data_IF_569171051555
#
_entry.id   IF_569171051555
#
_cell.length_a   1.000
_cell.length_b   1.000
_cell.length_c   1.000
_cell.angle_alpha   90.00
_cell.angle_beta   90.00
_cell.angle_gamma   90.00
#
_symmetry.space_group_name_H-M   'P 1'
#
loop_
_entity.id
_entity.type
_entity.pdbx_description
1 polymer ?
#
# COMPACT_ATOMS: atom_id res chain seq x y z
N UNK A 1 80.84 40.85 -40.64
CA UNK A 1 81.83 41.42 -40.99
C UNK A 1 80.34 42.44 -41.59
N UNK A 2 80.56 43.98 -41.34
CA UNK A 2 79.73 44.91 -42.24
C UNK A 2 78.36 45.51 -41.40
N UNK A 3 78.13 46.78 -41.31
CA UNK A 3 77.41 47.64 -41.33
C UNK A 3 75.76 47.61 -40.18
N UNK A 4 75.25 48.42 -39.96
CA UNK A 4 75.44 49.88 -39.68
C UNK A 4 74.12 50.65 -39.74
N UNK A 5 74.16 51.46 -38.97
CA UNK A 5 73.24 52.83 -38.93
C UNK A 5 71.76 52.77 -38.75
N UNK A 6 70.92 53.33 -38.47
CA UNK A 6 71.63 54.85 -37.20
C UNK A 6 70.29 55.11 -36.27
N UNK A 7 71.41 55.98 -35.39
CA UNK A 7 70.93 57.28 -34.62
C UNK A 7 69.08 58.01 -34.41
N UNK A 8 68.79 58.11 -33.08
CA UNK A 8 67.96 58.87 -33.23
C UNK A 8 67.38 59.28 -31.77
N UNK A 9 68.24 59.76 -31.01
CA UNK A 9 67.71 60.70 -29.66
C UNK A 9 67.59 61.81 -29.82
N UNK A 10 66.21 61.91 -29.62
CA UNK A 10 65.40 63.33 -29.41
C UNK A 10 64.77 63.24 -27.79
N UNK A 11 65.44 63.98 -26.25
CA UNK A 11 65.21 64.30 -25.29
C UNK A 11 64.02 65.35 -25.06
N UNK A 12 62.86 64.86 -24.90
CA UNK A 12 61.44 65.93 -24.50
C UNK A 12 61.20 65.76 -22.90
N UNK A 13 61.12 66.60 -22.02
CA UNK A 13 60.51 66.88 -20.91
C UNK A 13 59.27 66.63 -20.44
N UNK A 14 59.01 66.04 -19.30
CA UNK A 14 57.91 66.69 -18.17
C UNK A 14 56.59 66.64 -18.43
N UNK A 15 55.75 65.57 -17.94
CA UNK A 15 54.60 66.49 -16.64
C UNK A 15 54.25 64.80 -16.37
N UNK A 16 54.29 64.13 -14.86
CA UNK A 16 53.08 63.38 -14.48
C UNK A 16 52.10 64.06 -14.02
N UNK A 17 50.81 63.71 -14.74
CA UNK A 17 49.77 64.54 -13.95
C UNK A 17 49.33 63.26 -13.32
N UNK A 18 49.89 63.89 -11.91
CA UNK A 18 48.53 62.33 -11.35
C UNK A 18 47.27 62.80 -11.29
N UNK A 19 46.51 61.82 -11.90
CA UNK A 19 44.70 61.86 -12.12
C UNK A 19 44.73 60.68 -10.60
N UNK A 20 43.86 61.62 -9.71
CA UNK A 20 42.80 60.87 -8.98
C UNK A 20 41.57 60.06 -9.69
N UNK A 21 41.68 59.04 -9.86
CA UNK A 21 40.61 57.87 -10.12
C UNK A 21 39.86 57.67 -8.83
N UNK A 22 38.68 58.20 -8.48
CA UNK A 22 38.06 57.66 -7.33
C UNK A 22 37.18 56.13 -7.78
N UNK A 23 38.28 55.29 -7.13
CA UNK A 23 38.02 53.47 -7.61
C UNK A 23 37.09 53.56 -6.39
N UNK A 24 35.47 53.67 -6.69
CA UNK A 24 34.79 52.79 -5.93
C UNK A 24 35.24 51.42 -5.48
N UNK A 25 35.59 50.96 -4.25
CA UNK A 25 35.29 50.25 -3.10
C UNK A 25 33.82 49.40 -3.02
N UNK A 26 34.10 48.25 -3.92
CA UNK A 26 33.08 46.96 -3.92
C UNK A 26 34.06 46.23 -2.71
N UNK A 27 33.14 45.52 -1.73
CA UNK A 27 33.43 45.14 -0.68
C UNK A 27 33.51 43.69 -1.22
N UNK A 28 34.85 43.22 -1.61
CA UNK A 28 34.85 41.56 -1.29
C UNK A 28 33.96 40.76 -1.13
N UNK A 29 33.13 40.33 -1.83
CA UNK A 29 31.80 39.41 -1.24
C UNK A 29 32.98 38.16 -0.99
N UNK A 30 32.62 37.84 1.02
CA UNK A 30 33.16 37.02 1.71
C UNK A 30 33.19 36.04 0.88
N UNK A 31 33.62 34.90 -0.12
CA UNK A 31 33.71 33.69 -0.61
C UNK A 31 33.10 32.83 0.14
N UNK A 32 31.48 32.19 0.18
CA UNK A 32 30.88 31.55 0.84
C UNK A 32 31.70 29.78 1.18
N UNK A 33 31.91 29.71 2.32
CA UNK A 33 32.73 28.17 2.54
C UNK A 33 31.96 27.28 1.90
N UNK A 34 32.96 26.53 0.97
CA UNK A 34 32.39 25.39 -0.31
C UNK A 34 31.65 24.22 1.35
N UNK A 35 30.97 24.01 1.68
CA UNK A 35 30.48 23.04 2.83
C UNK A 35 31.22 21.41 2.63
N UNK A 36 31.90 21.55 4.03
CA UNK A 36 32.71 20.28 3.82
C UNK A 36 31.79 19.37 4.09
N UNK A 37 32.46 17.71 3.65
CA UNK A 37 31.56 17.01 3.40
C UNK A 37 31.11 16.17 4.87
N UNK A 38 30.20 16.00 4.94
CA UNK A 38 30.01 14.94 6.45
C UNK A 38 29.35 13.71 5.56
N UNK A 39 30.22 12.79 6.69
CA UNK A 39 30.03 11.11 6.16
C UNK A 39 29.37 10.81 7.14
N UNK A 40 28.45 9.79 6.66
CA UNK A 40 27.59 8.91 7.34
C UNK A 40 28.31 7.43 8.00
N UNK A 41 28.34 6.98 9.18
CA UNK A 41 28.67 5.52 9.15
C UNK A 41 27.48 4.78 9.21
N UNK A 42 27.62 3.59 9.88
CA UNK A 42 26.57 2.80 9.87
C UNK A 42 25.33 3.46 10.70
N UNK A 43 23.93 2.78 10.18
CA UNK A 43 22.65 2.94 10.81
C UNK A 43 22.40 1.44 11.04
N UNK A 44 22.38 1.74 12.44
CA UNK A 44 21.38 0.49 12.77
C UNK A 44 20.19 0.27 14.39
N UNK A 45 19.80 -0.39 14.17
CA UNK A 45 18.40 -0.30 14.89
C UNK A 45 18.67 -1.55 16.54
N UNK A 46 18.43 -1.48 17.59
CA UNK A 46 18.82 -2.11 18.86
C UNK A 46 17.17 -2.01 19.70
N UNK A 47 17.04 -3.40 19.80
CA UNK A 47 16.73 -4.72 18.82
C UNK A 47 16.44 -4.06 17.59
N UNK A 48 17.48 -4.58 16.50
CA UNK A 48 17.52 -5.32 15.08
C UNK A 48 16.42 -5.88 14.97
N UNK A 49 15.99 -7.17 15.68
CA UNK A 49 14.87 -8.04 15.82
C UNK A 49 14.22 -8.18 17.35
N UNK A 50 13.03 -8.30 17.64
CA UNK A 50 12.67 -8.36 19.06
C UNK A 50 11.62 -9.14 18.87
N UNK A 51 11.32 -10.22 19.80
CA UNK A 51 10.26 -11.38 19.83
C UNK A 51 10.06 -11.03 21.36
N UNK A 52 8.77 -10.81 21.98
CA UNK A 52 8.29 -10.62 23.62
C UNK A 52 6.85 -10.06 24.23
N UNK A 53 6.92 -9.45 25.05
CA UNK A 53 5.99 -8.66 25.67
C UNK A 53 6.18 -7.19 24.75
N UNK A 54 5.14 -6.70 24.33
CA UNK A 54 4.60 -5.53 23.91
C UNK A 54 4.12 -4.26 25.44
N UNK A 55 4.59 -3.16 25.46
CA UNK A 55 5.12 -2.07 24.51
C UNK A 55 7.04 -2.38 24.81
N UNK A 56 7.43 -2.45 23.83
CA UNK A 56 8.81 -2.75 23.57
C UNK A 56 9.57 -1.14 23.45
N UNK A 57 11.04 -0.92 22.93
CA UNK A 57 11.47 0.39 22.28
C UNK A 57 12.47 0.04 21.90
N UNK A 58 12.40 0.48 20.24
CA UNK A 58 13.14 0.23 19.63
C UNK A 58 14.28 1.79 19.33
N UNK A 59 15.65 1.49 19.85
CA UNK A 59 16.56 2.82 19.58
C UNK A 59 17.26 2.83 17.93
N UNK A 60 17.16 3.57 17.54
CA UNK A 60 17.68 3.82 16.04
C UNK A 60 18.49 4.73 16.35
N UNK A 61 19.99 4.64 15.77
CA UNK A 61 21.54 5.53 15.70
C UNK A 61 22.40 5.24 14.48
N UNK A 62 23.00 6.12 14.38
CA UNK A 62 23.80 6.32 13.10
C UNK A 62 24.99 7.06 13.70
N UNK A 63 26.18 7.29 12.94
CA UNK A 63 27.32 8.67 13.57
C UNK A 63 27.40 9.14 12.23
N UNK A 64 27.89 10.54 12.32
CA UNK A 64 28.16 11.04 11.08
C UNK A 64 29.45 11.78 11.54
N UNK A 65 30.44 11.55 10.84
CA UNK A 65 31.75 12.37 10.54
C UNK A 65 31.65 13.73 10.20
N UNK A 66 32.21 14.84 10.83
CA UNK A 66 31.81 15.93 10.41
C UNK A 66 33.12 17.06 10.80
N UNK A 67 33.82 17.50 9.79
CA UNK A 67 34.79 18.65 10.29
C UNK A 67 34.65 19.67 11.46
N UNK A 68 34.92 20.05 12.66
CA UNK A 68 34.74 20.90 13.20
C UNK A 68 35.18 22.21 13.47
N UNK A 69 34.64 23.66 13.56
CA UNK A 69 33.53 23.66 14.35
C UNK A 69 32.06 23.76 12.90
N UNK A 70 31.35 23.21 13.98
CA UNK A 70 29.90 22.73 12.87
C UNK A 70 28.86 22.98 13.30
N UNK A 71 27.24 23.26 13.02
CA UNK A 71 26.11 23.33 13.16
C UNK A 71 25.85 22.41 12.52
N UNK A 72 25.03 21.03 13.07
CA UNK A 72 24.56 20.08 12.66
C UNK A 72 23.13 20.51 12.42
N UNK A 73 22.17 20.50 11.44
CA UNK A 73 20.51 20.20 11.92
C UNK A 73 20.25 19.27 11.05
N UNK A 74 19.25 18.53 11.75
CA UNK A 74 19.22 16.93 11.28
C UNK A 74 17.66 16.61 11.66
N UNK A 75 16.89 15.61 10.89
CA UNK A 75 15.85 15.25 11.83
C UNK A 75 15.74 13.65 11.35
N UNK A 76 15.48 12.85 12.00
CA UNK A 76 14.79 11.17 11.57
C UNK A 76 13.64 11.36 10.66
N UNK A 77 13.58 10.89 9.64
CA UNK A 77 12.27 10.42 8.77
C UNK A 77 12.41 8.56 9.05
N UNK A 78 10.93 8.46 8.87
CA UNK A 78 10.99 6.78 9.40
C UNK A 78 9.84 6.54 8.28
N UNK A 79 10.21 4.75 7.95
CA UNK A 79 9.20 4.49 7.13
C UNK A 79 7.65 4.59 6.57
N UNK A 80 6.68 4.99 8.33
CA UNK A 80 5.50 5.31 7.85
C UNK A 80 5.18 7.14 7.53
N UNK A 81 6.46 7.52 6.85
CA UNK A 81 6.75 8.48 6.59
C UNK A 81 6.57 10.08 7.15
N UNK A 82 6.59 9.66 8.67
CA UNK A 82 6.53 10.62 10.37
C UNK A 82 8.07 11.05 9.79
N UNK A 83 8.42 12.41 10.46
CA UNK A 83 9.73 12.89 10.71
C UNK A 83 9.58 13.83 12.08
N UNK A 84 10.89 13.40 12.98
CA UNK A 84 11.35 13.84 14.40
C UNK A 84 11.58 15.44 14.19
N UNK A 85 10.74 16.17 14.98
CA UNK A 85 11.48 17.75 15.18
C UNK A 85 13.00 17.84 14.86
N UNK A 86 13.55 19.12 14.13
CA UNK A 86 14.80 19.06 13.64
C UNK A 86 15.19 19.98 14.86
N UNK A 87 16.21 18.73 15.34
CA UNK A 87 17.33 18.75 16.57
C UNK A 87 18.93 19.82 15.92
N UNK A 88 19.66 20.47 16.53
CA UNK A 88 20.54 21.18 16.36
C UNK A 88 21.64 20.70 16.95
N UNK A 89 22.45 20.11 16.43
CA UNK A 89 24.07 19.81 17.81
C UNK A 89 24.78 20.68 16.81
N UNK A 90 25.84 21.24 17.98
CA UNK A 90 26.54 22.39 18.02
C UNK A 90 28.28 21.48 18.16
N UNK A 91 28.80 20.98 17.06
CA UNK A 91 30.25 20.83 17.50
C UNK A 91 31.24 22.01 17.17
N UNK A 92 32.49 22.05 18.72
CA UNK A 92 33.25 22.97 18.62
C UNK A 92 34.46 21.86 18.61
N UNK A 93 35.81 22.91 18.79
CA UNK A 93 36.92 22.28 18.33
C UNK A 93 37.42 22.18 17.18
N UNK A 94 38.67 21.63 17.06
CA UNK A 94 39.43 21.66 15.49
C UNK A 94 39.64 20.00 15.11
N UNK A 95 39.65 19.73 13.78
CA UNK A 95 39.66 18.78 13.45
C UNK A 95 38.42 17.68 13.27
N UNK A 96 38.63 16.55 13.12
CA UNK A 96 37.37 15.38 12.01
C UNK A 96 37.00 15.01 14.04
N UNK A 97 35.82 14.80 13.60
CA UNK A 97 34.71 14.67 14.62
C UNK A 97 34.09 13.54 14.66
N UNK A 98 33.47 12.29 15.30
CA UNK A 98 32.50 12.05 15.14
C UNK A 98 31.32 11.99 16.19
N UNK A 99 30.06 12.59 15.49
CA UNK A 99 28.87 12.78 16.36
C UNK A 99 27.22 11.33 16.30
N UNK A 100 27.32 10.81 17.48
CA UNK A 100 26.50 9.70 17.37
C UNK A 100 24.75 10.39 17.60
N UNK A 101 24.15 10.24 16.31
CA UNK A 101 22.49 10.87 16.39
C UNK A 101 21.63 9.66 17.03
N UNK A 102 20.60 9.29 17.80
CA UNK A 102 19.86 8.59 17.89
C UNK A 102 18.12 9.33 17.93
N UNK A 103 17.18 7.62 17.86
CA UNK A 103 15.67 7.97 17.94
C UNK A 103 15.42 6.87 18.89
N UNK A 104 14.53 6.86 19.71
CA UNK A 104 13.83 5.98 20.24
C UNK A 104 12.40 6.08 19.67
N UNK A 105 12.02 4.83 19.23
CA UNK A 105 10.59 4.53 19.15
C UNK A 105 9.87 3.30 20.20
N UNK A 106 8.51 3.71 20.13
CA UNK A 106 7.82 2.78 21.47
C UNK A 106 6.75 1.67 20.28
N UNK A 107 6.98 0.56 20.46
CA UNK A 107 6.47 -0.11 19.96
C UNK A 107 5.56 -0.86 20.69
N UNK A 108 4.40 -1.07 20.56
CA UNK A 108 2.96 -1.73 20.89
C UNK A 108 2.51 -2.47 20.56
N UNK A 109 2.56 -3.30 19.25
CA UNK A 109 2.12 -4.32 18.30
C UNK A 109 3.67 -4.57 17.49
N UNK A 110 2.99 -5.53 16.97
CA UNK A 110 3.93 -6.01 15.79
C UNK A 110 4.06 -4.99 14.78
N UNK A 111 5.71 -4.59 14.48
CA UNK A 111 5.75 -3.49 13.47
C UNK A 111 7.49 -3.68 12.84
N UNK A 112 7.35 -3.78 11.32
CA UNK A 112 8.39 -3.90 10.49
C UNK A 112 8.47 -2.20 10.24
N UNK A 113 9.98 -1.79 10.18
CA UNK A 113 10.28 -0.33 10.03
C UNK A 113 11.44 -0.11 9.70
N UNK A 114 12.31 1.33 9.41
CA UNK A 114 12.83 1.76 9.36
C UNK A 114 13.30 3.25 9.53
N UNK A 115 14.34 3.79 9.50
CA UNK A 115 14.56 5.10 9.89
C UNK A 115 15.79 5.66 9.75
N UNK A 116 16.04 6.73 9.01
CA UNK A 116 17.21 7.46 8.47
C UNK A 116 17.46 8.66 8.99
N UNK A 117 18.37 9.26 9.44
CA UNK A 117 18.69 10.83 9.16
C UNK A 117 19.29 11.71 8.20
N UNK A 118 18.31 12.47 8.04
CA UNK A 118 17.94 14.15 7.48
C UNK A 118 18.70 15.15 7.64
N UNK A 119 20.11 15.08 7.33
CA UNK A 119 20.63 16.24 7.48
C UNK A 119 19.84 17.49 6.64
N UNK A 120 19.28 18.32 7.27
CA UNK A 120 18.64 19.83 6.62
C UNK A 120 19.99 20.87 6.75
N UNK A 121 20.99 20.88 7.30
CA UNK A 121 22.07 21.55 7.14
C UNK A 121 23.84 21.38 7.78
N UNK A 122 24.56 21.28 7.29
CA UNK A 122 25.01 22.67 5.70
C UNK A 122 25.27 21.53 4.62
N UNK A 123 24.88 20.46 4.62
CA UNK A 123 24.94 19.68 3.43
C UNK A 123 23.53 18.74 3.19
N UNK A 124 22.40 18.90 2.74
CA UNK A 124 21.28 17.53 2.41
C UNK A 124 21.89 16.34 1.91
N UNK A 125 22.17 15.95 3.22
CA UNK A 125 22.33 14.10 3.05
C UNK A 125 21.56 13.15 3.81
N UNK A 126 21.45 11.96 3.47
CA UNK A 126 20.30 11.47 4.38
C UNK A 126 21.22 9.69 4.20
N UNK A 127 21.12 9.39 5.63
CA UNK A 127 22.01 8.05 6.18
C UNK A 127 21.72 6.76 5.64
N UNK A 128 22.12 6.05 5.42
CA UNK A 128 21.29 4.66 5.33
C UNK A 128 20.68 4.17 6.29
N UNK A 129 19.30 3.04 6.01
CA UNK A 129 18.17 3.36 6.89
C UNK A 129 18.78 2.12 7.67
N UNK A 130 18.05 2.36 9.09
CA UNK A 130 18.23 1.13 10.15
C UNK A 130 17.21 0.88 10.63
N UNK A 131 16.64 -0.79 10.13
CA UNK A 131 16.04 -1.16 9.67
C UNK A 131 15.59 -1.93 11.19
N UNK A 132 14.12 -2.43 11.79
CA UNK A 132 14.06 -3.27 12.70
C UNK A 132 12.59 -4.32 12.10
N UNK A 133 12.41 -5.35 13.32
CA UNK A 133 11.67 -5.94 13.64
C UNK A 133 11.15 -6.39 14.90
N UNK A 134 9.78 -6.50 15.13
CA UNK A 134 9.56 -6.22 16.37
C UNK A 134 8.02 -7.62 15.97
N UNK A 135 8.03 -8.39 16.89
CA UNK A 135 6.64 -9.84 17.01
C UNK A 135 6.56 -9.87 18.41
N UNK A 136 5.18 -9.48 18.84
CA UNK A 136 4.52 -9.59 20.16
C UNK A 136 4.10 -10.39 20.41
N UNK A 137 4.47 -11.62 21.29
CA UNK A 137 3.99 -12.85 21.93
C UNK A 137 3.04 -12.20 22.88
N UNK A 138 1.52 -13.51 22.75
CA UNK A 138 0.86 -12.98 23.86
C UNK A 138 -0.93 -12.92 23.66
N UNK A 139 -1.17 -13.38 22.15
CA UNK A 139 -2.91 -13.69 22.31
C UNK A 139 -3.37 -14.86 21.58
N UNK A 140 -4.07 -16.01 22.23
CA UNK A 140 -4.18 -16.70 21.44
C UNK A 140 -5.85 -16.55 21.34
N UNK A 141 -6.38 -16.58 20.16
CA UNK A 141 -7.58 -16.59 20.13
C UNK A 141 -8.53 -15.07 20.29
N UNK A 142 -9.00 -14.37 19.11
CA UNK A 142 -10.00 -13.60 19.36
C UNK A 142 -9.82 -12.54 18.75
N UNK A 143 -9.55 -11.49 17.61
CA UNK A 143 -9.52 -11.11 16.35
C UNK A 143 -7.80 -10.25 16.37
N UNK A 144 -7.33 -11.40 15.44
CA UNK A 144 -6.29 -10.42 14.64
C UNK A 144 -6.52 -9.83 13.12
N UNK A 145 -7.20 -8.58 13.77
CA UNK A 145 -7.62 -7.72 12.37
C UNK A 145 -6.09 -6.57 12.50
N UNK A 146 -5.44 -7.33 12.29
CA UNK A 146 -4.31 -5.71 12.30
C UNK A 146 -3.68 -5.67 10.80
N UNK A 147 -4.77 -4.85 10.39
CA UNK A 147 -4.95 -4.08 8.85
C UNK A 147 -4.02 -2.93 9.10
N UNK A 148 -2.74 -3.28 8.79
CA UNK A 148 -1.61 -1.97 8.96
C UNK A 148 -1.83 -1.04 7.25
N UNK A 149 -2.37 -1.64 6.37
CA UNK A 149 -2.00 -0.85 5.05
C UNK A 149 -2.97 -2.39 4.42
N UNK A 150 -4.19 -1.78 3.34
CA UNK A 150 -4.63 -2.01 2.30
C UNK A 150 -4.78 -1.73 0.99
N UNK A 151 -4.24 -2.01 -0.08
CA UNK A 151 -4.51 -1.24 -1.15
C UNK A 151 -5.79 -2.08 -2.57
N UNK A 152 -6.20 -1.57 -2.53
CA UNK A 152 -7.59 -1.09 -3.95
C UNK A 152 -7.07 -0.48 -4.63
N UNK A 153 -7.15 -1.27 -6.35
CA UNK A 153 -7.64 -0.21 -7.23
C UNK A 153 -8.12 0.29 -7.57
N UNK A 154 -8.49 1.23 -8.36
CA UNK A 154 -10.07 1.46 -9.25
C UNK A 154 -9.81 1.35 -10.39
N UNK A 155 -11.07 0.77 -10.72
CA UNK A 155 -11.16 0.21 -12.30
C UNK A 155 -11.48 0.79 -13.24
N UNK A 156 -11.19 1.09 -14.36
CA UNK A 156 -11.80 1.69 -15.44
C UNK A 156 -13.17 1.16 -15.82
N UNK A 157 -14.15 1.76 -15.88
CA UNK A 157 -15.84 1.51 -16.00
C UNK A 157 -15.20 1.36 -17.99
N UNK A 158 -15.61 0.69 -18.36
CA UNK A 158 -15.76 0.89 -20.21
C UNK A 158 -16.40 1.81 -20.68
N UNK A 159 -15.86 2.34 -21.34
CA UNK A 159 -16.71 4.06 -21.91
C UNK A 159 -18.06 3.79 -22.77
N UNK A 160 -19.11 3.89 -22.24
CA UNK A 160 -20.39 4.84 -22.64
C UNK A 160 -20.18 4.80 -24.21
N UNK A 161 -20.28 4.39 -24.95
CA UNK A 161 -20.39 5.03 -26.49
C UNK A 161 -21.33 6.41 -26.59
N UNK A 162 -20.27 7.65 -26.71
CA UNK A 162 -20.89 8.70 -27.37
C UNK A 162 -21.34 9.70 -26.18
N UNK A 163 -20.48 10.49 -25.97
CA UNK A 163 -20.98 12.08 -26.07
C UNK A 163 -19.15 12.93 -26.07
N UNK A 164 -19.25 13.89 -27.00
CA UNK A 164 -18.56 14.38 -27.40
C UNK A 164 -18.52 15.78 -26.57
N UNK A 165 -17.81 16.58 -25.88
CA UNK A 165 -17.82 17.78 -26.28
C UNK A 165 -17.33 18.39 -24.91
N UNK A 166 -16.20 19.10 -24.22
CA UNK A 166 -16.41 19.82 -23.22
C UNK A 166 -14.50 19.18 -22.44
N UNK A 167 -13.59 19.92 -22.65
CA UNK A 167 -12.12 20.29 -22.30
C UNK A 167 -11.72 19.08 -22.04
N UNK A 168 -10.24 19.22 -22.18
CA UNK A 168 -9.19 17.81 -21.94
C UNK A 168 -9.08 17.78 -20.22
N UNK A 169 -10.03 16.95 -19.95
CA UNK A 169 -9.72 16.71 -18.46
C UNK A 169 -9.12 15.59 -18.58
N UNK A 170 -8.17 15.60 -17.34
CA UNK A 170 -6.55 15.18 -17.50
C UNK A 170 -7.52 13.93 -16.27
N UNK A 171 -7.61 12.59 -17.35
CA UNK A 171 -7.79 11.78 -16.91
C UNK A 171 -6.95 10.99 -16.06
N UNK A 172 -7.43 10.24 -15.05
CA UNK A 172 -6.46 9.08 -14.36
C UNK A 172 -6.98 7.69 -14.62
N UNK A 173 -5.65 7.06 -15.92
CA UNK A 173 -5.68 5.91 -16.06
C UNK A 173 -5.73 4.85 -15.44
N UNK A 174 -5.48 5.00 -13.96
CA UNK A 174 -5.66 4.22 -13.14
C UNK A 174 -5.29 4.95 -11.68
N UNK A 175 -6.37 4.93 -10.78
CA UNK A 175 -5.74 4.94 -9.07
C UNK A 175 -5.69 3.80 -8.38
N UNK A 176 -4.78 3.61 -7.47
CA UNK A 176 -4.61 2.91 -6.56
C UNK A 176 -4.54 3.11 -4.87
N UNK A 177 -5.37 3.32 -4.28
CA UNK A 177 -6.29 4.00 -3.05
C UNK A 177 -5.24 2.36 -2.21
N UNK A 178 -4.53 3.05 -1.38
CA UNK A 178 -4.54 2.63 0.41
C UNK A 178 -5.12 3.01 1.30
N UNK A 179 -5.56 2.04 1.97
CA UNK A 179 -6.44 2.57 3.79
C UNK A 179 -5.08 2.26 4.48
N UNK A 180 -4.13 2.91 5.44
CA UNK A 180 -3.36 2.43 6.35
C UNK A 180 -3.64 2.96 7.59
N UNK A 181 -4.28 2.18 8.41
CA UNK A 181 -4.25 2.44 9.81
C UNK A 181 -3.11 2.42 10.99
N UNK A 182 -2.94 3.74 10.90
CA UNK A 182 -2.56 4.52 11.89
C UNK A 182 -2.53 4.25 13.69
N UNK A 183 -3.43 3.88 14.03
CA UNK A 183 -3.51 3.59 15.57
C UNK A 183 -3.73 1.77 15.33
N UNK A 184 -3.28 1.69 16.75
CA UNK A 184 -3.32 0.23 16.92
C UNK A 184 -4.58 -0.38 17.89
N UNK A 185 -5.47 0.77 18.25
CA UNK A 185 -6.36 0.46 18.75
C UNK A 185 -7.62 -0.32 17.37
N UNK A 186 -8.19 -1.33 17.65
CA UNK A 186 -9.22 -1.55 16.80
C UNK A 186 -10.22 -0.62 16.44
N UNK A 187 -10.91 0.34 17.48
CA UNK A 187 -11.65 1.44 17.34
C UNK A 187 -11.61 2.21 18.56
N UNK A 188 -11.56 3.74 19.05
CA UNK A 188 -11.23 4.56 18.01
C UNK A 188 -10.46 4.31 16.83
N UNK A 189 -10.43 4.32 15.97
CA UNK A 189 -9.04 4.37 14.58
C UNK A 189 -8.48 5.76 13.47
N UNK A 190 -7.82 5.71 13.74
CA UNK A 190 -7.25 6.57 12.89
C UNK A 190 -6.84 5.64 10.90
N UNK A 191 -6.71 6.73 10.37
CA UNK A 191 -6.02 5.83 9.31
C UNK A 191 -5.83 7.12 8.35
N UNK A 192 -4.75 7.00 7.22
CA UNK A 192 -4.46 7.47 5.87
C UNK A 192 -4.93 6.48 4.99
N UNK A 193 -5.65 8.03 3.59
CA UNK A 193 -5.78 7.54 2.57
C UNK A 193 -5.20 7.70 1.87
N UNK A 194 -4.11 6.86 0.96
CA UNK A 194 -2.96 7.25 0.28
C UNK A 194 -3.66 7.10 -1.03
N UNK A 195 -3.84 7.82 -2.19
CA UNK A 195 -3.76 7.46 -3.60
C UNK A 195 -2.68 7.87 -4.36
N UNK A 196 -2.33 6.75 -5.28
CA UNK A 196 -1.07 6.40 -6.22
C UNK A 196 -2.07 6.39 -7.46
N UNK A 197 -1.84 8.03 -8.27
CA UNK A 197 -2.22 7.92 -9.80
C UNK A 197 -1.14 7.86 -11.10
N UNK A 198 -1.80 6.82 -11.84
CA UNK A 198 -0.90 6.35 -13.07
C UNK A 198 -1.71 7.02 -14.26
N UNK A 199 -1.00 7.28 -15.06
CA UNK A 199 -1.73 7.48 -16.53
C UNK A 199 -1.69 9.32 -16.95
N UNK A 200 -1.67 10.19 -15.56
CA UNK A 200 -1.76 11.44 -15.96
C UNK A 200 -0.99 12.18 -16.55
N UNK A 201 -1.74 13.01 -17.78
CA UNK A 201 -1.05 13.74 -18.16
C UNK A 201 0.59 14.59 -17.95
N UNK A 202 1.12 15.30 -19.17
CA UNK A 202 2.05 15.58 -18.89
C UNK A 202 1.81 17.05 -18.20
N UNK A 203 2.78 17.51 -16.97
CA UNK A 203 2.65 18.97 -16.48
C UNK A 203 1.95 19.06 -15.39
N UNK A 204 1.67 19.77 -14.93
CA UNK A 204 0.68 20.02 -13.30
C UNK A 204 -0.99 19.25 -13.71
N UNK A 205 -1.47 18.41 -13.04
CA UNK A 205 -2.21 18.14 -12.66
C UNK A 205 -3.22 18.34 -11.65
N UNK A 206 -4.62 18.27 -12.10
CA UNK A 206 -5.82 18.30 -10.58
C UNK A 206 -6.40 17.21 -10.46
N UNK A 207 -6.52 16.56 -9.34
CA UNK A 207 -6.99 15.31 -9.26
C UNK A 207 -8.12 15.56 -8.20
N UNK A 208 -9.66 15.37 -8.44
CA UNK A 208 -10.15 15.49 -7.60
C UNK A 208 -10.85 14.20 -7.34
N UNK A 209 -11.13 14.02 -5.95
CA UNK A 209 -11.92 12.95 -4.90
C UNK A 209 -13.00 13.25 -4.26
N UNK A 210 -13.74 12.10 -3.59
CA UNK A 210 -14.67 12.11 -2.59
C UNK A 210 -14.50 10.95 -1.87
N UNK A 211 -14.91 11.04 -0.49
CA UNK A 211 -15.78 9.82 0.25
C UNK A 211 -17.41 9.90 -0.31
N UNK A 212 -17.30 8.20 -0.96
CA UNK A 212 -18.75 7.57 -1.55
C UNK A 212 -19.99 8.18 -0.27
N UNK A 213 -21.13 8.68 -0.75
CA UNK A 213 -21.90 9.32 0.27
C UNK A 213 -21.27 10.73 0.58
N UNK A 214 -20.37 11.33 0.41
CA UNK A 214 -20.21 12.76 0.70
C UNK A 214 -21.04 13.56 -0.76
N UNK A 215 -21.31 14.96 -0.58
CA UNK A 215 -21.56 15.74 -1.50
C UNK A 215 -20.13 16.90 -1.79
N UNK A 216 -19.39 16.78 -0.84
CA UNK A 216 -18.09 17.34 -1.35
C UNK A 216 -17.01 16.91 -2.30
N UNK A 217 -16.49 17.91 -2.92
CA UNK A 217 -15.47 17.02 -3.63
C UNK A 217 -13.68 17.90 -3.31
N UNK A 218 -13.45 17.05 -3.05
CA UNK A 218 -11.41 17.26 -2.24
C UNK A 218 -10.88 17.57 -3.59
N UNK A 219 -10.03 18.53 -3.43
CA UNK A 219 -8.75 18.76 -4.80
C UNK A 219 -7.27 18.14 -4.19
N UNK A 220 -6.48 17.46 -4.95
CA UNK A 220 -5.09 17.00 -5.21
C UNK A 220 -4.28 17.57 -6.30
N UNK A 221 -3.31 18.15 -5.58
CA UNK A 221 -2.14 19.23 -6.99
C UNK A 221 -1.73 17.84 -6.99
N UNK A 222 -1.43 17.92 -8.22
CA UNK A 222 -0.31 17.14 -8.96
C UNK A 222 0.81 18.18 -9.28
N UNK A 223 2.13 18.01 -9.07
CA UNK A 223 3.38 19.16 -9.60
C UNK A 223 3.77 18.45 -10.92
N UNK A 224 4.18 19.49 -11.71
CA UNK A 224 4.64 19.05 -13.04
C UNK A 224 5.55 18.77 -13.72
N UNK A 225 6.39 17.99 -12.45
CA UNK A 225 7.43 17.22 -12.50
C UNK A 225 7.54 15.63 -11.81
N UNK A 226 6.11 15.35 -11.50
CA UNK A 226 5.50 14.08 -11.38
C UNK A 226 6.31 12.93 -12.40
N UNK A 227 6.65 11.65 -11.81
CA UNK A 227 6.99 10.74 -12.43
C UNK A 227 5.61 9.53 -12.67
N UNK A 228 5.88 8.70 -13.33
CA UNK A 228 4.50 7.54 -14.38
C UNK A 228 3.61 7.31 -13.26
N UNK A 229 3.76 7.78 -12.28
CA UNK A 229 3.60 7.40 -10.61
C UNK A 229 3.44 8.60 -9.99
N UNK A 230 2.02 9.09 -9.58
CA UNK A 230 1.76 10.33 -8.71
C UNK A 230 1.73 9.31 -7.30
N UNK A 231 2.21 9.64 -6.13
CA UNK A 231 1.30 9.06 -4.67
C UNK A 231 1.63 10.31 -4.02
N UNK A 232 0.59 10.49 -3.22
CA UNK A 232 0.29 11.17 -2.08
C UNK A 232 -0.95 10.43 -1.14
N UNK A 233 -0.54 11.43 0.43
CA UNK A 233 -2.04 11.30 0.86
C UNK A 233 -3.14 12.10 0.92
N UNK A 234 -4.22 11.37 0.96
CA UNK A 234 -5.34 11.85 0.16
C UNK A 234 -6.17 12.62 1.60
N UNK A 235 -6.19 11.68 2.35
CA UNK A 235 -6.88 12.62 4.03
C UNK A 235 -6.27 11.74 4.66
N UNK A 236 -6.11 12.10 6.35
CA UNK A 236 -6.33 11.36 7.71
C UNK A 236 -7.85 11.89 7.89
N UNK A 237 -8.41 10.10 8.66
CA UNK A 237 -10.20 10.34 9.13
C UNK A 237 -9.66 9.59 10.57
N UNK A 238 -10.36 10.14 11.38
CA UNK A 238 -10.93 9.15 12.71
C UNK A 238 -12.11 8.69 12.65
N UNK A 239 -12.35 7.62 12.62
CA UNK A 239 -13.19 6.00 12.70
C UNK A 239 -13.82 5.80 14.23
N UNK A 240 -14.65 6.10 14.46
CA UNK A 240 -14.98 5.26 15.97
C UNK A 240 -16.56 5.55 15.62
N UNK A 241 -17.52 4.74 16.85
CA UNK A 241 -18.72 3.76 16.56
C UNK A 241 -19.99 5.64 16.49
N UNK A 242 -19.34 6.39 16.16
CA UNK A 242 -20.31 7.72 16.05
C UNK A 242 -20.61 8.23 14.82
N UNK A 243 -18.96 7.70 14.12
CA UNK A 243 -19.24 7.95 12.52
C UNK A 243 -20.36 7.45 11.95
N UNK A 244 -21.25 6.29 12.76
CA UNK A 244 -22.52 5.89 11.62
C UNK A 244 -22.27 5.08 10.57
N UNK A 245 -20.90 5.17 10.09
CA UNK A 245 -20.67 4.22 8.76
C UNK A 245 -19.94 3.42 9.24
N UNK A 246 -20.47 1.68 8.33
CA UNK A 246 -19.28 0.69 8.20
C UNK A 246 -18.77 0.75 6.75
N UNK A 247 -18.79 1.18 6.30
CA UNK A 247 -17.76 1.06 4.95
C UNK A 247 -17.28 2.36 4.15
N UNK A 248 -16.43 2.52 3.42
CA UNK A 248 -15.84 3.27 2.85
C UNK A 248 -15.30 3.48 1.41
N UNK A 249 -15.61 4.24 0.26
CA UNK A 249 -14.95 4.15 -1.12
C UNK A 249 -14.46 5.64 -1.26
N UNK A 250 -13.94 5.34 -2.19
CA UNK A 250 -13.25 6.85 -2.77
C UNK A 250 -13.47 7.09 -4.14
N UNK A 251 -14.35 8.03 -4.70
CA UNK A 251 -14.30 8.36 -5.90
C UNK A 251 -13.18 9.70 -6.91
N UNK A 252 -13.09 9.35 -7.96
CA UNK A 252 -12.61 10.10 -8.18
C UNK A 252 -12.87 10.90 -9.73
N UNK A 253 -13.27 11.81 -9.52
CA UNK A 253 -13.73 13.17 -10.33
C UNK A 253 -13.45 12.80 -12.16
N UNK A 254 -13.89 12.06 -12.49
CA UNK A 254 -13.95 12.07 -14.08
C UNK A 254 -15.29 11.25 -14.49
N UNK A 255 -14.94 11.22 -16.10
CA UNK A 255 -16.37 10.97 -16.79
C UNK A 255 -16.63 9.69 -16.83
N UNK A 256 -16.29 8.70 -16.98
CA UNK A 256 -16.15 7.71 -16.33
C UNK A 256 -16.11 6.96 -14.88
N UNK A 257 -16.55 7.97 -14.00
CA UNK A 257 -16.58 7.60 -12.67
C UNK A 257 -16.30 6.15 -11.80
N UNK A 258 -14.65 6.69 -12.20
CA UNK A 258 -13.79 6.03 -11.27
C UNK A 258 -14.19 5.79 -9.83
N UNK A 259 -14.10 4.90 -9.63
CA UNK A 259 -14.21 4.36 -7.92
C UNK A 259 -13.43 3.32 -7.14
N UNK A 260 -12.58 3.76 -6.51
CA UNK A 260 -11.67 1.91 -5.35
C UNK A 260 -12.75 0.83 -5.45
N UNK A 261 -12.14 -0.05 -6.09
CA UNK A 261 -12.20 -1.66 -6.30
C UNK A 261 -12.96 -1.77 -5.22
N UNK A 262 -12.66 -1.61 -3.86
CA UNK A 262 -13.25 -2.11 -2.34
C UNK A 262 -13.79 -0.96 -1.95
N UNK A 263 -15.10 -1.41 -1.15
CA UNK A 263 -15.10 -0.47 0.32
C UNK A 263 -14.27 -1.32 1.25
N UNK A 264 -13.84 -0.18 1.81
CA UNK A 264 -13.16 -0.55 2.94
C UNK A 264 -13.94 -0.53 4.58
N UNK A 265 -14.02 -1.45 4.82
CA UNK A 265 -14.48 -1.96 5.96
C UNK A 265 -13.87 -1.90 7.60
N UNK A 266 -14.93 -0.85 8.27
CA UNK A 266 -14.26 -0.64 9.91
C UNK A 266 -15.31 -1.05 10.94
N UNK A 267 -14.33 -1.55 11.70
CA UNK A 267 -15.80 -2.97 12.77
C UNK A 267 -15.32 -1.75 14.02
N UNK A 268 -15.97 -0.83 14.33
CA UNK A 268 -16.36 0.06 15.37
C UNK A 268 -17.02 -0.41 16.49
N UNK A 269 -17.83 -1.07 15.85
CA UNK A 269 -19.41 -1.49 16.65
C UNK A 269 -19.88 -2.43 16.21
N UNK A 270 -20.16 -3.60 17.13
CA UNK A 270 -21.34 -4.47 16.80
C UNK A 270 -22.10 -3.94 15.67
N UNK A 271 -23.04 -4.84 14.74
CA UNK A 271 -23.51 -4.30 14.04
C UNK A 271 -25.02 -3.63 14.77
N UNK A 272 -25.27 -2.11 14.81
CA UNK A 272 -26.74 -1.36 14.73
C UNK A 272 -27.42 -1.69 14.07
N UNK A 273 -28.76 -2.10 13.71
CA UNK A 273 -29.70 -1.44 12.91
C UNK A 273 -29.62 -0.31 11.92
N UNK A 274 -28.38 -0.37 11.55
CA UNK A 274 -27.98 0.46 10.13
C UNK A 274 -28.64 -0.02 8.99
N UNK A 275 -29.64 0.77 8.06
CA UNK A 275 -30.32 0.36 6.98
C UNK A 275 -29.02 0.48 5.84
N UNK A 276 -28.12 0.28 6.28
CA UNK A 276 -26.67 0.10 4.94
C UNK A 276 -26.85 -0.98 4.18
N UNK A 277 -27.14 -1.11 2.95
CA UNK A 277 -27.00 -2.02 1.80
C UNK A 277 -25.88 -2.14 0.65
N UNK A 278 -25.71 -3.41 0.53
CA UNK A 278 -24.49 -3.74 -0.38
C UNK A 278 -25.00 -4.17 -1.56
N UNK A 279 -25.09 -3.35 -2.72
CA UNK A 279 -26.30 -4.26 -3.39
C UNK A 279 -27.03 -5.04 -3.29
N UNK A 280 -27.66 -5.61 -4.53
CA UNK A 280 -28.64 -6.21 -4.69
C UNK A 280 -28.53 -7.41 -5.00
N UNK A 281 -28.78 -8.91 -4.48
CA UNK A 281 -29.03 -10.00 -4.89
C UNK A 281 -30.21 -10.33 -5.62
N UNK A 282 -30.42 -10.94 -6.72
CA UNK A 282 -31.45 -11.03 -7.69
C UNK A 282 -32.92 -12.00 -7.49
N UNK A 283 -31.83 -12.84 -6.60
CA UNK A 283 -32.43 -14.18 -5.90
C UNK A 283 -31.50 -14.49 -4.73
N UNK A 284 -32.20 -15.48 -4.28
CA UNK A 284 -31.72 -16.23 -2.98
C UNK A 284 -30.49 -17.31 -3.55
N UNK A 285 -29.03 -17.08 -2.91
CA UNK A 285 -27.97 -17.43 -3.00
C UNK A 285 -27.78 -18.65 -1.84
N UNK A 286 -27.91 -19.60 -2.34
CA UNK A 286 -27.79 -20.75 -1.23
C UNK A 286 -26.40 -21.37 -0.81
N UNK A 287 -26.56 -21.56 0.38
CA UNK A 287 -25.06 -22.51 0.95
C UNK A 287 -25.49 -23.66 0.99
N UNK A 288 -24.19 -24.58 0.17
CA UNK A 288 -24.58 -25.69 -0.09
C UNK A 288 -23.39 -26.86 0.93
N UNK A 289 -23.76 -28.15 1.04
CA UNK A 289 -22.63 -28.33 1.59
C UNK A 289 -21.25 -29.16 0.79
N UNK A 290 -21.66 -28.46 -0.46
CA UNK A 290 -20.23 -28.76 -1.47
C UNK A 290 -20.39 -28.01 -1.87
N UNK A 291 -20.25 -26.21 -1.04
CA UNK A 291 -19.22 -25.17 -1.60
C UNK A 291 -21.19 -24.37 -1.84
N UNK A 292 -21.08 -25.29 -3.61
CA UNK A 292 -22.26 -24.76 -4.40
C UNK A 292 -21.97 -23.08 -4.64
N UNK A 293 -23.81 -22.21 -4.94
CA UNK A 293 -23.61 -21.33 -5.30
C UNK A 293 -22.86 -20.14 -4.58
N UNK A 294 -23.15 -20.06 -3.29
CA UNK A 294 -22.55 -19.36 -2.50
C UNK A 294 -21.35 -18.91 -2.83
N UNK A 295 -20.44 -20.18 -2.60
CA UNK A 295 -18.92 -20.14 -1.64
C UNK A 295 -18.44 -20.40 -3.36
N UNK A 296 -19.04 -20.33 -4.47
CA UNK A 296 -18.74 -19.56 -5.89
C UNK A 296 -18.43 -18.33 -5.88
N UNK A 297 -19.75 -17.60 -5.61
CA UNK A 297 -19.29 -16.13 -5.52
C UNK A 297 -18.56 -14.90 -4.45
N UNK A 298 -18.29 -16.09 -3.37
CA UNK A 298 -17.20 -15.51 -2.42
C UNK A 298 -15.69 -15.69 -3.19
N UNK A 299 -15.65 -17.03 -3.39
CA UNK A 299 -14.61 -17.14 -4.10
C UNK A 299 -13.89 -16.30 -5.42
N UNK A 300 -15.02 -15.88 -6.60
CA UNK A 300 -15.05 -14.75 -7.43
C UNK A 300 -15.02 -13.22 -6.35
N UNK A 301 -16.00 -12.83 -5.38
CA UNK A 301 -15.08 -11.80 -5.13
C UNK A 301 -13.35 -11.39 -4.28
N UNK A 302 -13.57 -12.61 -4.16
CA UNK A 302 -12.22 -12.61 -3.30
C UNK A 302 -11.18 -12.26 -4.50
N UNK A 303 -11.30 -13.18 -5.94
CA UNK A 303 -10.38 -12.74 -6.98
C UNK A 303 -10.64 -10.84 -7.14
N UNK A 304 -11.58 -11.09 -7.29
CA UNK A 304 -11.85 -9.57 -7.87
C UNK A 304 -11.01 -8.57 -6.80
N UNK A 305 -11.02 -8.75 -5.81
CA UNK A 305 -10.55 -7.90 -4.53
C UNK A 305 -8.97 -7.45 -4.79
N UNK A 306 -8.41 -8.19 -5.15
CA UNK A 306 -6.75 -8.82 -5.28
C UNK A 306 -6.11 -8.77 -6.51
N UNK A 307 -6.98 -9.26 -7.38
CA UNK A 307 -6.50 -9.35 -9.02
C UNK A 307 -5.37 -8.12 -9.46
N UNK A 308 -5.91 -7.00 -9.47
CA UNK A 308 -5.61 -5.72 -9.75
C UNK A 308 -3.93 -5.69 -9.12
N UNK A 309 -3.83 -5.83 -7.99
CA UNK A 309 -2.72 -5.11 -6.90
C UNK A 309 -1.68 -6.62 -7.22
N UNK A 310 -2.48 -7.72 -7.27
CA UNK A 310 -0.89 -9.00 -7.24
C UNK A 310 -1.18 -9.89 -8.68
N UNK A 311 -1.57 -9.76 -9.41
CA UNK A 311 -2.16 -10.75 -10.50
C UNK A 311 -2.38 -12.06 -10.06
N UNK A 312 -3.59 -12.15 -9.06
CA UNK A 312 -4.12 -13.24 -9.12
C UNK A 312 -4.87 -13.66 -9.91
N UNK A 313 -4.99 -15.03 -9.93
CA UNK A 313 -5.71 -15.61 -11.16
C UNK A 313 -6.53 -16.27 -11.19
N UNK A 314 -6.65 -16.84 -10.07
CA UNK A 314 -7.69 -18.29 -9.15
C UNK A 314 -7.75 -17.64 -7.87
N UNK A 315 -9.11 -17.54 -7.16
CA UNK A 315 -9.16 -17.90 -5.95
C UNK A 315 -9.81 -18.88 -5.34
N UNK A 316 -9.62 -19.55 -4.41
CA UNK A 316 -9.84 -20.41 -3.50
C UNK A 316 -10.82 -20.12 -1.80
N UNK A 317 -11.54 -20.77 -1.76
CA UNK A 317 -12.30 -20.49 -0.74
C UNK A 317 -12.52 -22.18 0.04
N UNK A 318 -13.46 -21.71 1.52
CA UNK A 318 -13.96 -22.88 1.67
C UNK A 318 -15.14 -22.65 2.61
N UNK A 319 -15.91 -23.56 2.19
CA UNK A 319 -17.21 -23.83 2.92
C UNK A 319 -17.32 -23.35 4.35
N UNK A 320 -16.14 -23.66 5.15
CA UNK A 320 -15.99 -23.68 6.43
C UNK A 320 -15.94 -22.22 7.08
N UNK A 321 -15.95 -21.38 5.96
CA UNK A 321 -15.29 -19.63 6.21
C UNK A 321 -17.35 -18.76 6.45
N UNK A 322 -18.42 -19.87 5.74
CA UNK A 322 -19.30 -19.12 5.89
C UNK A 322 -20.28 -19.84 6.96
N UNK A 323 -21.74 -19.04 7.13
CA UNK A 323 -22.60 -19.30 8.02
C UNK A 323 -23.92 -19.77 7.29
N UNK A 324 -24.51 -18.77 6.52
CA UNK A 324 -25.99 -18.43 6.39
C UNK A 324 -25.99 -18.47 4.52
N UNK A 325 -26.79 -18.41 4.36
CA UNK A 325 -27.08 -17.91 2.81
C UNK A 325 -27.39 -16.45 2.60
N UNK A 326 -27.31 -15.76 1.58
CA UNK A 326 -27.34 -14.68 1.01
C UNK A 326 -29.29 -14.45 0.64
N UNK A 327 -29.79 -13.32 1.03
CA UNK A 327 -31.43 -13.58 0.59
C UNK A 327 -31.68 -12.80 -0.74
N UNK A 328 -32.61 -12.81 -0.99
CA UNK A 328 -33.29 -12.15 -2.65
C UNK A 328 -33.12 -10.67 -2.35
N UNK A 329 -32.64 -9.62 -2.71
CA UNK A 329 -33.24 -8.44 -2.28
C UNK A 329 -31.86 -7.64 -2.12
N UNK A 330 -32.11 -6.53 -1.51
CA UNK A 330 -31.20 -5.27 -0.81
C UNK A 330 -30.51 -5.99 0.18
N UNK A 331 -29.12 -6.53 0.06
CA UNK A 331 -28.45 -6.99 1.15
C UNK A 331 -27.57 -6.26 2.36
N UNK A 332 -27.86 -6.60 3.03
CA UNK A 332 -27.34 -5.69 4.21
C UNK A 332 -26.22 -6.07 5.32
N UNK A 333 -26.11 -5.17 5.94
CA UNK A 333 -24.60 -5.60 6.62
C UNK A 333 -24.77 -6.85 7.34
N UNK A 334 -25.97 -6.55 8.35
CA UNK A 334 -26.07 -7.86 9.28
C UNK A 334 -25.72 -9.06 7.99
N UNK A 335 -26.75 -8.83 7.26
CA UNK A 335 -26.95 -10.63 6.66
C UNK A 335 -25.51 -10.97 5.96
N UNK A 336 -24.36 -9.83 5.62
CA UNK A 336 -23.00 -9.66 5.17
C UNK A 336 -22.21 -10.70 6.59
N UNK A 337 -22.38 -9.75 7.81
CA UNK A 337 -21.76 -10.20 9.01
C UNK A 337 -22.62 -11.94 9.11
N UNK A 338 -23.49 -12.35 9.17
CA UNK A 338 -24.18 -13.75 9.52
C UNK A 338 -23.72 -14.62 8.51
N UNK A 339 -23.02 -14.19 7.20
CA UNK A 339 -22.84 -14.84 5.66
C UNK A 339 -21.44 -14.89 6.51
N UNK A 340 -20.46 -14.58 6.40
CA UNK A 340 -19.09 -14.71 6.57
C UNK A 340 -18.61 -13.58 8.20
N UNK A 341 -18.80 -13.92 8.89
CA UNK A 341 -18.05 -13.42 9.96
C UNK A 341 -16.90 -12.77 10.42
N UNK A 342 -15.93 -13.70 9.80
CA UNK A 342 -14.58 -13.73 10.25
C UNK A 342 -13.40 -12.63 10.22
N UNK A 343 -13.48 -11.54 8.75
CA UNK A 343 -13.38 -10.50 8.18
C UNK A 343 -12.10 -10.62 8.28
N UNK A 344 -11.27 -11.86 7.57
CA UNK A 344 -10.22 -12.03 7.30
C UNK A 344 -9.00 -11.72 6.04
N UNK A 345 -8.14 -11.12 6.64
CA UNK A 345 -7.27 -10.81 5.28
C UNK A 345 -7.39 -11.97 4.11
N UNK A 346 -6.96 -11.51 2.82
CA UNK A 346 -7.18 -12.21 1.34
C UNK A 346 -5.49 -11.84 1.19
N UNK A 347 -4.66 -13.26 1.41
CA UNK A 347 -3.31 -12.90 0.68
C UNK A 347 -3.53 -14.05 -0.92
N UNK A 348 -2.43 -13.50 -1.12
CA UNK A 348 -1.53 -14.56 -2.59
C UNK A 348 -0.32 -15.52 -2.41
N UNK A 349 -0.81 -16.39 -2.97
CA UNK A 349 0.54 -17.43 -3.27
C UNK A 349 0.87 -17.83 -4.67
N UNK A 350 2.01 -17.84 -5.00
CA UNK A 350 2.21 -18.52 -6.30
C UNK A 350 2.21 -20.17 -6.04
N UNK A 351 1.84 -21.11 -6.48
CA UNK A 351 1.88 -22.59 -6.78
C UNK A 351 2.11 -22.77 -7.51
N UNK A 352 2.54 -24.53 -8.37
CA UNK A 352 2.67 -24.59 -9.18
C UNK A 352 1.82 -25.54 -9.65
N UNK A 353 1.18 -26.49 -10.80
CA UNK A 353 0.32 -27.09 -10.86
C UNK A 353 -0.39 -28.26 -10.46
N UNK A 354 0.92 -28.74 -10.05
CA UNK A 354 0.88 -30.12 -9.04
C UNK A 354 1.06 -29.78 -7.59
N UNK A 355 1.39 -28.77 -7.10
CA UNK A 355 1.16 -28.28 -5.78
C UNK A 355 -0.39 -28.08 -5.54
N UNK A 356 -0.84 -27.38 -6.59
CA UNK A 356 -2.32 -26.85 -6.19
C UNK A 356 -3.57 -28.25 -6.69
N UNK A 357 -2.51 -29.30 -7.46
CA UNK A 357 -3.70 -30.41 -7.93
C UNK A 357 -3.54 -31.11 -6.51
N UNK A 358 -2.33 -31.34 -5.50
CA UNK A 358 -2.22 -32.21 -4.70
C UNK A 358 -3.78 -31.28 -2.96
N UNK A 359 -3.39 -30.23 -3.35
CA UNK A 359 -4.46 -29.10 -2.48
C UNK A 359 -5.74 -29.29 -2.40
N UNK A 360 -6.13 -29.12 -4.19
CA UNK A 360 -7.58 -29.63 -4.07
C UNK A 360 -8.43 -31.07 -4.28
N UNK A 361 -7.37 -31.99 -3.58
CA UNK A 361 -7.96 -33.39 -3.39
C UNK A 361 -7.92 -33.89 -2.57
N UNK A 362 -7.42 -32.26 -1.62
CA UNK A 362 -7.73 -32.46 -0.22
C UNK A 362 -9.39 -32.43 -0.04
N UNK A 363 -9.45 -33.26 1.30
CA UNK A 363 -11.05 -33.20 1.62
C UNK A 363 -10.69 -32.77 2.95
N UNK A 364 -11.55 -31.76 3.77
CA UNK A 364 -11.06 -31.99 4.98
C UNK A 364 -11.79 -32.89 5.93
N UNK A 365 -11.91 -32.85 7.28
CA UNK A 365 -12.50 -34.24 8.23
C UNK A 365 -14.10 -34.04 7.95
N UNK A 366 -14.61 -33.18 7.20
CA UNK A 366 -16.30 -32.98 7.45
C UNK A 366 -16.48 -33.49 5.70
N UNK A 367 -15.26 -33.70 4.72
CA UNK A 367 -15.53 -33.92 3.40
C UNK A 367 -15.57 -33.40 2.31
N UNK A 368 -15.37 -32.42 2.95
CA UNK A 368 -15.68 -30.57 1.93
C UNK A 368 -14.07 -30.47 1.46
N UNK A 369 -14.38 -29.88 0.05
CA UNK A 369 -13.39 -29.47 -0.68
C UNK A 369 -12.97 -27.48 -1.09
N UNK A 370 -12.25 -27.83 -1.39
CA UNK A 370 -11.83 -25.88 -1.50
C UNK A 370 -12.69 -25.40 -2.94
N UNK A 371 -13.37 -24.53 -3.02
CA UNK A 371 -14.38 -23.89 -4.23
C UNK A 371 -13.31 -23.04 -4.51
N UNK A 372 -13.14 -22.88 -6.23
CA UNK A 372 -12.51 -21.74 -6.98
C UNK A 372 -13.28 -20.69 -7.35
N UNK A 373 -12.75 -19.69 -7.65
CA UNK A 373 -13.34 -18.70 -8.49
C UNK A 373 -13.61 -19.11 -9.89
N UNK A 374 -14.20 -18.38 -10.63
CA UNK A 374 -14.72 -19.05 -12.01
C UNK A 374 -14.05 -19.21 -13.10
N UNK A 375 -12.50 -18.74 -12.91
CA UNK A 375 -11.69 -18.85 -14.05
C UNK A 375 -11.09 -20.09 -13.73
N UNK A 376 -11.10 -21.17 -12.57
CA UNK A 376 -11.19 -22.42 -12.24
C UNK A 376 -11.98 -23.65 -12.14
N UNK A 377 -11.87 -24.70 -12.65
CA UNK A 377 -12.82 -25.72 -12.85
C UNK A 377 -11.98 -26.88 -12.02
N UNK A 378 -11.98 -28.01 -11.32
CA UNK A 378 -11.71 -29.34 -11.30
C UNK A 378 -12.40 -30.42 -11.10
N UNK A 379 -12.22 -31.43 -11.38
CA UNK A 379 -12.55 -33.19 -11.37
C UNK A 379 -11.89 -33.40 -10.02
N UNK A 380 -12.67 -34.90 -9.20
CA UNK A 380 -11.82 -35.28 -8.26
C UNK A 380 -12.97 -36.61 -8.64
N UNK A 381 -12.05 -37.23 -9.00
CA UNK A 381 -12.60 -39.03 -9.25
C UNK A 381 -11.74 -39.94 -8.29
N UNK A 382 -12.25 -40.75 -7.42
CA UNK A 382 -11.40 -41.93 -6.64
C UNK A 382 -10.65 -40.77 -5.72
N UNK A 383 -10.48 -40.02 -5.14
CA UNK A 383 -10.30 -38.66 -4.23
C UNK A 383 -8.99 -38.50 -4.89
N UNK A 384 -8.65 -38.77 -6.21
CA UNK A 384 -7.25 -37.89 -7.00
C UNK A 384 -7.88 -36.49 -7.94
N UNK A 385 -7.67 -35.35 -8.20
CA UNK A 385 -8.07 -34.43 -8.74
C UNK A 385 -6.98 -34.78 -10.52
N UNK A 386 -8.07 -35.42 -11.38
CA UNK A 386 -8.19 -35.79 -12.47
C UNK A 386 -8.10 -34.86 -13.79
N UNK A 387 -8.80 -33.29 -13.48
CA UNK A 387 -8.55 -32.30 -14.31
C UNK A 387 -8.34 -31.61 -13.71
N UNK A 388 -7.59 -30.14 -14.09
CA UNK A 388 -7.91 -28.86 -13.57
C UNK A 388 -7.86 -28.09 -14.81
N UNK A 389 -8.66 -27.52 -15.10
CA UNK A 389 -8.84 -25.95 -16.18
C UNK A 389 -8.96 -24.40 -15.16
N UNK A 390 -8.00 -23.85 -16.21
CA UNK A 390 -7.71 -22.71 -15.59
C UNK A 390 -8.00 -22.09 -17.02
N UNK A 391 -9.11 -20.50 -17.30
CA UNK A 391 -9.73 -19.95 -17.76
C UNK A 391 -9.95 -20.65 -19.26
N UNK A 392 -10.09 -22.19 -18.96
CA UNK A 392 -10.44 -23.19 -19.98
C UNK A 392 -9.34 -23.79 -20.54
N UNK A 393 -8.49 -23.77 -20.06
CA UNK A 393 -7.18 -24.13 -20.87
C UNK A 393 -6.76 -25.27 -19.16
N UNK A 394 -6.17 -26.31 -20.20
CA UNK A 394 -5.95 -26.95 -19.24
C UNK A 394 -4.37 -26.75 -18.26
N UNK A 395 -4.61 -27.21 -16.82
CA UNK A 395 -2.88 -26.82 -16.12
C UNK A 395 -2.15 -27.73 -16.64
N UNK A 396 -0.88 -27.10 -16.69
CA UNK A 396 -0.12 -28.41 -16.23
C UNK A 396 0.60 -28.53 -15.13
N UNK A 397 1.54 -29.74 -14.60
CA UNK A 397 2.09 -29.92 -12.93
C UNK A 397 3.05 -28.22 -13.05
N UNK A 398 4.18 -27.96 -13.92
CA UNK A 398 4.91 -26.98 -14.09
C UNK A 398 4.24 -25.49 -14.36
N UNK A 399 3.22 -25.66 -14.47
CA UNK A 399 2.92 -23.96 -14.69
C UNK A 399 2.37 -23.33 -13.15
N UNK A 400 3.17 -22.08 -12.78
CA UNK A 400 2.85 -21.66 -11.61
C UNK A 400 1.34 -20.29 -11.86
N UNK A 401 1.30 -20.53 -10.82
CA UNK A 401 -0.71 -19.70 -10.89
C UNK A 401 -0.26 -18.86 -9.34
N UNK A 402 -1.40 -18.02 -9.54
CA UNK A 402 -1.26 -16.82 -8.31
C UNK A 402 -2.81 -17.10 -7.88
N UNK A 403 -2.72 -17.78 -6.41
CA UNK A 403 -4.15 -18.28 -5.96
C UNK A 403 -3.81 -17.17 -4.38
N UNK A 404 -5.46 -16.93 -4.86
CA UNK A 404 -5.77 -15.99 -3.48
C UNK A 404 -7.04 -16.89 -2.66
N UNK A 405 -6.54 -16.28 -1.16
CA UNK A 405 -7.24 -17.26 -0.52
C UNK A 405 -7.33 -16.42 0.80
N UNK A 406 -8.09 -16.20 2.38
CA UNK A 406 -7.72 -15.94 3.36
C UNK A 406 -6.84 -16.78 4.04
N UNK A 407 -5.97 -15.69 5.08
CA UNK A 407 -4.72 -16.19 5.33
C UNK A 407 -4.67 -17.25 6.17
N UNK A 408 -6.16 -17.75 7.11
CA UNK A 408 -6.03 -18.79 7.92
C UNK A 408 -6.18 -20.04 7.36
N UNK A 409 -6.88 -20.06 5.97
CA UNK A 409 -6.74 -21.00 5.37
C UNK A 409 -5.61 -21.46 4.65
N UNK A 410 -4.82 -20.49 4.24
CA UNK A 410 -3.29 -20.53 3.70
C UNK A 410 -2.44 -21.54 4.72
N UNK A 411 -2.80 -20.91 5.76
CA UNK A 411 -1.83 -21.40 7.04
C UNK A 411 -2.17 -22.39 7.50
N UNK A 412 -3.16 -23.24 6.94
CA UNK A 412 -3.56 -24.92 7.36
C UNK A 412 -4.87 -24.77 8.11
N UNK A 413 -5.60 -23.88 8.39
CA UNK A 413 -6.66 -23.88 9.12
C UNK A 413 -8.12 -24.65 8.26
N UNK A 414 -9.33 -24.62 9.34
CA UNK A 414 -10.23 -25.27 8.44
C UNK A 414 -10.39 -26.88 7.96
N UNK A 415 -9.14 -27.32 8.71
CA UNK A 415 -8.90 -29.00 8.12
C UNK A 415 -8.37 -29.11 6.60
N UNK A 416 -7.57 -27.99 6.35
CA UNK A 416 -7.00 -28.43 5.03
C UNK A 416 -5.27 -27.87 5.23
N UNK A 417 -4.47 -28.72 4.53
CA UNK A 417 -2.65 -28.57 5.20
C UNK A 417 -2.43 -27.21 4.60
N UNK A 418 -1.43 -27.24 5.40
CA UNK A 418 -0.59 -25.48 5.06
C UNK A 418 -0.38 -25.40 3.45
N UNK A 419 -0.68 -24.27 3.00
CA UNK A 419 -0.14 -23.95 1.58
C UNK A 419 1.03 -23.98 1.10
N UNK A 420 1.42 -25.05 0.48
CA UNK A 420 2.94 -24.93 -0.52
C UNK A 420 3.12 -23.66 -1.12
N UNK A 421 4.13 -23.27 -1.95
CA UNK A 421 4.30 -21.81 -2.73
C UNK A 421 4.75 -21.17 -1.99
N UNK A 422 5.41 -19.86 -2.62
CA UNK A 422 5.99 -18.65 -2.29
C UNK A 422 5.22 -17.58 -2.44
N UNK A 423 5.27 -16.45 -1.24
CA UNK A 423 4.27 -15.42 -0.90
C UNK A 423 4.13 -14.25 -2.29
N UNK A 424 3.22 -13.68 -2.52
CA UNK A 424 3.38 -12.72 -3.35
C UNK A 424 2.57 -11.37 -3.18
N UNK A 425 1.49 -12.13 -2.57
CA UNK A 425 0.32 -10.62 -1.58
C UNK A 425 0.51 -10.65 -0.14
N UNK A 426 0.28 -9.93 1.11
CA UNK A 426 -0.22 -10.26 2.39
C UNK A 426 -0.97 -9.08 2.06
N UNK A 427 -1.62 -9.46 2.99
CA UNK A 427 -2.75 -8.18 4.19
C UNK A 427 -3.84 -7.70 2.77
N UNK A 428 -4.02 -8.40 1.40
CA UNK A 428 -5.12 -7.85 0.94
C UNK A 428 -6.62 -8.07 1.33
N UNK A 429 -7.61 -7.05 0.80
CA UNK A 429 -8.55 -6.68 1.52
C UNK A 429 -9.02 -8.08 2.52
N UNK A 430 -10.18 -7.40 3.19
CA UNK A 430 -11.07 -8.24 4.76
C UNK A 430 -12.25 -9.03 3.74
N UNK A 431 -12.23 -10.30 3.64
CA UNK A 431 -12.76 -10.92 2.92
C UNK A 431 -14.29 -11.10 2.93
N UNK A 432 -15.28 -10.46 3.73
CA UNK A 432 -16.24 -10.48 3.70
C UNK A 432 -16.27 -8.59 3.23
N UNK A 433 -15.41 -7.39 3.31
CA UNK A 433 -15.22 -6.44 2.53
C UNK A 433 -15.23 -6.65 1.34
N UNK A 434 -14.56 -7.62 0.57
CA UNK A 434 -14.61 -8.09 -0.31
C UNK A 434 -15.65 -8.67 -1.14
N UNK A 435 -16.55 -9.80 -0.35
CA UNK A 435 -17.71 -9.89 -1.04
C UNK A 435 -18.50 -8.19 -0.75
N UNK A 436 -18.77 -7.52 0.29
CA UNK A 436 -19.33 -6.42 0.12
C UNK A 436 -19.24 -5.59 -1.61
N UNK A 437 -17.72 -5.52 -1.55
CA UNK A 437 -17.46 -4.67 -2.77
C UNK A 437 -17.98 -5.18 -3.97
N UNK A 438 -17.70 -6.85 -3.92
CA UNK A 438 -18.31 -7.37 -5.09
C UNK A 438 -19.95 -7.52 -5.78
N UNK A 439 -20.44 -7.49 -4.59
CA UNK A 439 -21.85 -7.16 -4.80
C UNK A 439 -22.16 -5.82 -4.96
N UNK A 440 -21.35 -4.64 -4.44
CA UNK A 440 -22.18 -3.01 -5.02
C UNK A 440 -21.49 -3.05 -6.32
N UNK A 441 -20.38 -3.53 -6.95
CA UNK A 441 -19.71 -3.29 -8.02
C UNK A 441 -20.74 -4.31 -9.19
N UNK A 442 -21.07 -5.60 -8.90
CA UNK A 442 -21.93 -6.48 -9.97
C UNK A 442 -23.59 -6.35 -9.28
N UNK A 443 -24.36 -5.40 -8.71
CA UNK A 443 -25.09 -4.90 -8.49
C UNK A 443 -26.67 -5.49 -9.86
N UNK A 444 -27.55 -5.86 -10.08
CA UNK A 444 -27.59 -6.97 -9.05
C UNK A 444 -26.83 -8.34 -9.34
N UNK A 445 -26.54 -8.61 -8.30
CA UNK A 445 -25.68 -10.24 -8.38
C UNK A 445 -26.78 -11.00 -8.97
N UNK A 446 -26.46 -12.75 -9.24
CA UNK A 446 -27.33 -13.97 -9.35
C UNK A 446 -26.29 -14.96 -9.42
N UNK A 447 -27.05 -15.80 -8.38
CA UNK A 447 -26.23 -17.42 -8.59
C UNK A 447 -25.19 -17.83 -9.30
N UNK A 448 -24.22 -17.92 -8.75
CA UNK A 448 -23.30 -19.03 -9.85
C UNK A 448 -23.70 -20.46 -10.02
N UNK A 449 -23.36 -21.25 -11.07
CA UNK A 449 -23.98 -22.10 -11.23
C UNK A 449 -23.89 -23.26 -10.24
N UNK A 450 -23.06 -23.34 -9.31
CA UNK A 450 -22.54 -24.52 -8.54
C UNK A 450 -21.53 -25.35 -8.84
N UNK A 451 -21.59 -25.32 -9.83
CA UNK A 451 -20.63 -26.53 -10.92
C UNK A 451 -19.60 -26.64 -11.34
N UNK A 452 -18.69 -25.71 -10.78
CA UNK A 452 -17.35 -25.51 -10.74
C UNK A 452 -16.05 -26.58 -9.96
N UNK A 453 -17.00 -27.44 -9.21
CA UNK A 453 -16.51 -28.53 -9.00
C UNK A 453 -17.16 -29.71 -9.12
N UNK A 454 -16.72 -31.34 -9.82
CA UNK A 454 -17.27 -31.97 -10.13
C UNK A 454 -16.08 -32.88 -9.22
N UNK A 455 -17.45 -33.79 -8.66
CA UNK A 455 -16.75 -34.95 -7.64
C UNK A 455 -17.81 -35.95 -8.03
N UNK A 456 -16.52 -37.01 -8.60
CA UNK A 456 -16.96 -38.44 -9.04
C UNK A 456 -16.84 -39.63 -8.53
#
# INVERSE_FOLDING_TARGET
>A
MGLLGRVGRRTGWLVAVIALASGAFVPAAHAVPKPKPAVFGTASAMPKTYSGACPTVVTLSTTVQVQAPVTLKHLWIFSDGDTTRAKTYRVGGKGLKTVRLSASIKVTGDARGWGAVRLVGPVGKISKRASFAVDCSGRRWGGRDVWNAMSTSAAQVATPPGQGGGSTQNLVGKATIVFERTTASKCPLTFKIHGSFEGLPAGAQVVQYRLVGTEEWKTVNVPADHGTVFTTVLETLNWDSETGKTSMQVEIRQPNGLKSNALYYFECSSPSDKKETFGVAAEKIALTAAGGPLVELVADAYLDAVTVVSGAEVALTSRYGLRTDLNAGPVTYQELFDTQPAGLHIDVRAMTGAQLKKLLAHKNPTGWVLTPSASLRYTVEGGAVTEITLNGAPVTDTQVIKIAANYILMAGDYGFPKWEGTDVSHNGPDDRGSLASYLVKNSPVKAPKGDRVTIR
#
